data_IF_092437678505
#
_entry.id   IF_092437678505
#
_cell.length_a   1.000
_cell.length_b   1.000
_cell.length_c   1.000
_cell.angle_alpha   90.00
_cell.angle_beta   90.00
_cell.angle_gamma   90.00
#
_symmetry.space_group_name_H-M   'P 1'
#
loop_
_entity.id
_entity.type
_entity.pdbx_description
1 polymer ?
#
# COMPACT_ATOMS: atom_id res chain seq x y z
N UNK A 1 17.08 20.80 -1.91
CA UNK A 1 16.23 20.68 -1.15
C UNK A 1 16.62 19.71 0.07
N UNK A 2 16.21 20.59 1.31
CA UNK A 2 16.96 19.94 2.94
C UNK A 2 15.84 19.26 3.33
N UNK A 3 16.32 17.80 3.19
CA UNK A 3 15.18 16.91 4.27
C UNK A 3 14.68 17.62 5.20
N UNK A 4 13.56 17.21 5.87
CA UNK A 4 13.11 17.52 7.24
C UNK A 4 13.60 16.68 8.28
N UNK A 5 13.22 17.40 9.34
CA UNK A 5 14.20 16.88 10.69
C UNK A 5 13.31 15.80 10.86
N UNK A 6 14.20 15.41 12.11
CA UNK A 6 14.01 13.79 11.98
C UNK A 6 13.12 14.24 13.31
N UNK A 7 11.99 13.39 13.57
CA UNK A 7 10.94 13.49 14.56
C UNK A 7 11.31 14.19 16.14
N UNK A 8 12.30 13.08 16.52
CA UNK A 8 12.99 14.06 18.10
C UNK A 8 13.83 15.41 18.40
N UNK A 9 14.32 15.55 16.46
CA UNK A 9 14.73 17.04 16.18
C UNK A 9 13.24 18.17 16.28
N UNK A 10 12.42 18.09 16.05
CA UNK A 10 11.21 18.30 15.35
C UNK A 10 10.65 19.40 16.92
N UNK A 11 11.25 20.87 16.58
CA UNK A 11 10.86 22.17 17.45
C UNK A 11 9.25 22.59 17.49
N UNK A 12 8.61 22.71 16.22
CA UNK A 12 7.67 23.44 16.24
C UNK A 12 6.86 22.44 15.17
N UNK A 13 5.37 22.51 15.46
CA UNK A 13 4.27 21.95 14.73
C UNK A 13 4.36 22.24 12.89
N UNK A 14 5.67 23.34 12.75
CA UNK A 14 5.83 23.53 10.98
C UNK A 14 6.81 22.54 11.40
N UNK A 15 7.94 21.99 11.90
CA UNK A 15 8.86 21.26 11.89
C UNK A 15 8.02 19.82 11.65
N UNK A 16 6.90 19.60 12.45
CA UNK A 16 6.48 18.18 12.16
C UNK A 16 5.70 17.87 11.31
N UNK A 17 4.55 18.72 10.75
CA UNK A 17 3.91 18.77 9.37
C UNK A 17 4.84 18.82 7.91
N UNK A 18 6.20 18.98 8.05
CA UNK A 18 6.92 19.23 6.99
C UNK A 18 7.37 17.72 7.09
N UNK A 19 7.87 17.37 8.12
CA UNK A 19 8.06 15.51 8.50
C UNK A 19 7.57 14.52 7.81
N UNK A 20 5.87 15.07 8.16
CA UNK A 20 4.42 14.09 7.64
C UNK A 20 4.42 14.62 5.90
N UNK A 21 4.79 15.66 5.59
CA UNK A 21 4.31 15.73 4.05
C UNK A 21 5.29 15.01 3.22
N UNK A 22 6.47 15.67 4.07
CA UNK A 22 7.87 14.29 3.03
C UNK A 22 7.48 12.82 3.50
N UNK A 23 7.42 12.27 4.37
CA UNK A 23 7.00 11.04 4.42
C UNK A 23 5.94 10.22 3.52
N UNK A 24 4.98 11.27 3.76
CA UNK A 24 3.44 11.07 2.63
C UNK A 24 3.68 11.13 1.27
N UNK A 25 4.81 12.14 0.58
CA UNK A 25 5.04 12.02 -0.55
C UNK A 25 5.87 10.63 -1.34
N UNK A 26 6.54 10.18 -0.10
CA UNK A 26 7.53 8.96 -0.23
C UNK A 26 6.41 7.57 -0.57
N UNK A 27 5.49 7.83 0.63
CA UNK A 27 4.68 6.35 0.85
C UNK A 27 4.20 6.79 -0.27
N UNK A 28 3.23 7.69 -0.81
CA UNK A 28 2.77 7.62 -2.55
C UNK A 28 3.49 6.82 -3.54
N UNK A 29 5.21 7.52 -3.56
CA UNK A 29 5.81 7.07 -4.64
C UNK A 29 5.93 6.08 -4.46
N UNK A 30 6.25 5.08 -2.73
CA UNK A 30 5.69 3.47 -2.95
C UNK A 30 4.56 3.25 -3.23
N UNK A 31 3.01 3.44 -3.15
CA UNK A 31 2.27 2.94 -3.59
C UNK A 31 1.79 2.73 -5.21
N UNK A 32 2.34 3.87 -5.68
CA UNK A 32 2.51 3.80 -7.04
C UNK A 32 3.27 2.76 -7.51
N UNK A 33 4.37 2.06 -7.31
CA UNK A 33 5.02 1.21 -7.47
C UNK A 33 4.52 -0.15 -7.25
N UNK A 34 3.91 -0.12 -6.07
CA UNK A 34 2.92 -1.33 -5.75
C UNK A 34 2.01 -1.72 -6.17
N UNK A 35 1.01 -0.51 -6.79
CA UNK A 35 -0.13 -0.59 -7.83
C UNK A 35 0.20 -1.14 -9.39
N UNK A 36 1.96 -0.80 -9.42
CA UNK A 36 2.37 -1.58 -11.01
C UNK A 36 2.63 -2.86 -10.17
N UNK A 37 2.49 -3.40 -9.48
CA UNK A 37 2.67 -5.03 -9.22
C UNK A 37 1.63 -5.38 -10.24
N UNK A 38 -0.19 -4.51 -9.60
CA UNK A 38 -1.11 -5.36 -10.05
C UNK A 38 -1.40 -4.92 -11.39
N UNK A 39 -1.11 -4.27 -12.22
CA UNK A 39 -0.94 -4.09 -13.44
C UNK A 39 -0.26 -5.18 -13.94
N UNK A 40 0.99 -5.79 -13.56
CA UNK A 40 1.51 -7.05 -13.69
C UNK A 40 1.01 -7.98 -13.81
N UNK A 41 -0.01 -8.10 -11.56
CA UNK A 41 -0.57 -9.35 -11.71
C UNK A 41 -1.92 -9.38 -13.20
N UNK A 42 -2.49 -8.11 -13.66
CA UNK A 42 -3.75 -7.98 -14.12
C UNK A 42 -3.00 -8.70 -15.46
N UNK A 43 -2.05 -8.49 -16.10
CA UNK A 43 -1.10 -8.99 -17.09
C UNK A 43 -1.34 -10.08 -17.27
N UNK A 44 -0.49 -11.32 -16.03
CA UNK A 44 -0.05 -12.17 -15.95
C UNK A 44 -1.50 -13.65 -15.79
N UNK A 45 -2.51 -13.09 -14.51
CA UNK A 45 -2.84 -13.32 -14.86
C UNK A 45 -4.64 -14.24 -15.77
N UNK A 46 -4.48 -15.37 -16.09
CA UNK A 46 -5.53 -15.72 -16.81
C UNK A 46 -6.89 -15.90 -16.71
N UNK A 47 -7.34 -16.04 -15.11
CA UNK A 47 -8.62 -15.78 -14.66
C UNK A 47 -8.79 -14.61 -14.07
N UNK A 48 -9.95 -13.97 -14.38
CA UNK A 48 -11.00 -13.31 -13.87
C UNK A 48 -11.07 -13.35 -12.11
N UNK A 49 -11.60 -14.52 -11.90
CA UNK A 49 -12.19 -15.26 -10.69
C UNK A 49 -10.35 -15.03 -9.43
N UNK A 50 -9.21 -15.67 -10.01
CA UNK A 50 -7.85 -15.17 -9.90
C UNK A 50 -7.72 -13.67 -9.49
N UNK A 51 -8.32 -12.87 -9.73
CA UNK A 51 -8.20 -11.30 -9.43
C UNK A 51 -8.45 -11.23 -7.70
N UNK A 52 -9.67 -11.89 -7.35
CA UNK A 52 -9.56 -11.60 -5.87
C UNK A 52 -9.27 -13.18 -5.18
N UNK A 53 -8.07 -13.02 -4.40
CA UNK A 53 -7.37 -14.03 -3.63
C UNK A 53 -7.69 -14.06 -2.47
N UNK A 54 -8.64 -14.33 -1.24
CA UNK A 54 -8.95 -14.25 -0.12
C UNK A 54 -7.90 -15.00 0.59
N UNK A 55 -7.26 -15.54 0.45
CA UNK A 55 -5.86 -16.23 1.48
C UNK A 55 -4.77 -16.04 0.84
N UNK A 56 -4.63 -15.00 0.11
CA UNK A 56 -3.77 -13.70 -0.14
C UNK A 56 -4.26 -12.97 1.04
N UNK A 57 -4.89 -12.19 0.48
CA UNK A 57 -5.48 -11.34 1.14
C UNK A 57 -4.91 -11.37 2.87
N UNK A 58 -5.59 -12.52 3.41
CA UNK A 58 -4.93 -12.96 4.77
C UNK A 58 -3.80 -12.92 5.45
N UNK A 59 -2.79 -13.28 4.18
CA UNK A 59 -1.43 -13.28 4.19
C UNK A 59 -0.78 -11.98 4.29
N UNK A 60 -1.40 -10.88 3.13
CA UNK A 60 -0.22 -9.68 3.57
C UNK A 60 -1.12 -9.28 4.71
N UNK A 61 -1.95 -9.56 5.64
CA UNK A 61 -3.02 -8.68 6.26
C UNK A 61 -1.69 -9.38 7.61
N UNK A 62 -1.89 -10.33 7.64
CA UNK A 62 -0.90 -11.21 8.66
C UNK A 62 0.38 -10.78 8.84
N UNK A 63 1.04 -10.56 7.53
CA UNK A 63 2.86 -9.84 7.30
C UNK A 63 2.69 -8.56 8.00
N UNK A 64 1.30 -7.54 7.43
CA UNK A 64 1.94 -6.29 7.96
C UNK A 64 1.33 -6.04 9.84
N UNK A 65 0.97 -7.05 10.45
CA UNK A 65 0.55 -7.38 11.71
C UNK A 65 1.60 -7.28 12.48
N UNK A 66 2.47 -8.91 12.07
CA UNK A 66 4.00 -8.94 12.29
C UNK A 66 4.96 -7.77 12.45
N UNK A 67 4.87 -7.01 11.29
CA UNK A 67 5.85 -5.87 10.89
C UNK A 67 5.78 -4.67 12.07
N UNK A 68 3.78 -4.52 12.20
CA UNK A 68 3.83 -3.42 13.20
C UNK A 68 4.36 -3.72 14.66
N UNK A 69 4.01 -4.91 14.86
CA UNK A 69 4.46 -5.46 16.28
C UNK A 69 6.00 -5.43 16.69
N UNK A 70 6.98 -5.86 15.56
CA UNK A 70 8.20 -5.78 15.55
C UNK A 70 8.60 -4.68 15.45
N UNK A 71 7.78 -3.45 14.77
CA UNK A 71 8.45 -1.94 15.01
C UNK A 71 7.75 -1.42 16.57
N UNK A 72 6.92 -2.18 16.99
CA UNK A 72 6.95 -1.36 18.74
C UNK A 72 5.03 -0.78 18.24
N UNK A 73 4.35 -0.71 16.96
CA UNK A 73 3.05 -0.37 16.47
C UNK A 73 2.34 -1.56 17.04
N UNK A 74 0.90 -1.21 17.51
CA UNK A 74 -0.04 -1.63 17.61
C UNK A 74 -0.78 -2.68 16.25
N UNK A 75 -0.96 -4.10 16.52
CA UNK A 75 -0.78 -4.68 15.22
C UNK A 75 -2.42 -4.44 14.37
N UNK A 76 -3.52 -4.49 14.92
CA UNK A 76 -4.65 -3.93 14.03
C UNK A 76 -4.65 -2.61 13.82
N UNK A 77 -3.79 -1.57 14.67
CA UNK A 77 -4.00 0.01 13.11
C UNK A 77 -3.47 -0.25 12.16
N UNK A 78 -2.19 -0.99 11.87
CA UNK A 78 -1.49 -1.00 10.38
C UNK A 78 -2.54 -2.06 9.42
N UNK A 79 -2.82 -3.44 10.26
CA UNK A 79 -3.82 -4.37 9.61
C UNK A 79 -5.02 -3.22 8.81
N UNK A 80 -5.74 -2.62 9.85
CA UNK A 80 -6.69 -1.49 9.04
C UNK A 80 -6.71 -0.87 8.20
N UNK A 81 -5.18 -0.17 8.13
CA UNK A 81 -4.67 0.64 6.74
C UNK A 81 -4.43 0.15 6.05
N UNK A 82 -3.95 -1.71 6.09
CA UNK A 82 -3.64 -2.16 4.89
C UNK A 82 -4.93 -3.53 4.16
N UNK A 83 -5.55 -3.38 5.32
CA UNK A 83 -7.08 -4.44 4.47
C UNK A 83 -7.48 -3.25 3.54
N UNK A 84 -8.00 -1.55 3.68
CA UNK A 84 -8.01 -0.95 2.80
C UNK A 84 -7.40 -0.85 1.64
N UNK A 85 -5.81 -0.94 1.65
CA UNK A 85 -4.99 -0.85 0.59
C UNK A 85 -4.90 -2.13 -0.36
N UNK A 86 -5.43 -3.25 0.85
CA UNK A 86 -5.72 -4.65 -0.23
C UNK A 86 -6.87 -4.44 -1.35
N UNK A 87 -7.80 -4.13 -0.84
CA UNK A 87 -9.36 -4.09 -1.45
C UNK A 87 -9.25 -3.18 -2.52
N UNK A 88 -8.29 -1.97 -2.37
CA UNK A 88 -8.43 -0.94 -3.33
C UNK A 88 -7.44 -1.33 -4.57
N UNK A 89 -6.58 -2.17 -3.85
CA UNK A 89 -5.78 -3.09 -5.16
C UNK A 89 -6.38 -3.83 -5.70
N UNK A 90 -7.61 -4.99 -5.50
CA UNK A 90 -8.04 -5.86 -5.95
C UNK A 90 -9.09 -5.41 -6.79
N UNK A 91 -9.67 -4.27 -6.54
CA UNK A 91 -10.36 -3.07 -7.42
C UNK A 91 -9.87 -2.63 -8.51
N UNK A 92 -8.43 -1.76 -8.06
CA UNK A 92 -7.44 -1.69 -9.48
C UNK A 92 -7.14 -2.51 -10.17
N UNK A 93 -6.73 -3.94 -9.57
CA UNK A 93 -6.19 -5.34 -10.80
C UNK A 93 -7.57 -5.28 -11.34
N UNK A 94 -8.71 -5.72 -11.04
CA UNK A 94 -9.57 -5.91 -11.81
C UNK A 94 -9.99 -4.93 -12.72
N UNK A 95 -10.03 -4.09 -12.52
CA UNK A 95 -10.13 -2.77 -13.64
C UNK A 95 -9.47 -2.90 -14.65
N UNK A 96 -7.92 -3.27 -14.42
CA UNK A 96 -7.08 -3.33 -14.89
C UNK A 96 -7.49 -5.29 -16.42
N UNK A 97 -7.25 -5.81 -15.53
CA UNK A 97 -7.78 -7.28 -16.08
C UNK A 97 -9.07 -7.07 -17.41
N UNK A 98 -9.83 -6.26 -16.85
CA UNK A 98 -11.02 -6.33 -17.69
C UNK A 98 -10.42 -5.67 -18.70
N UNK A 99 -10.00 -4.28 -18.74
CA UNK A 99 -9.82 -3.21 -20.19
C UNK A 99 -8.39 -4.24 -20.99
N UNK A 100 -7.89 -4.75 -20.29
CA UNK A 100 -6.94 -5.51 -21.38
C UNK A 100 -7.59 -6.60 -21.87
N UNK A 101 -8.97 -7.23 -21.59
CA UNK A 101 -9.28 -8.41 -22.34
C UNK A 101 -10.13 -7.82 -23.32
N UNK A 102 -10.59 -6.53 -22.84
CA UNK A 102 -12.10 -5.94 -23.84
C UNK A 102 -10.93 -5.47 -24.96
N UNK A 103 -9.58 -5.21 -25.52
CA UNK A 103 -8.67 -4.64 -25.95
C UNK A 103 -7.79 -6.18 -26.66
N UNK A 104 -8.18 -6.94 -26.71
CA UNK A 104 -8.18 -8.53 -27.30
C UNK A 104 -8.44 -8.67 -27.88
#
# INVERSE_FOLDING_TARGET
MTSAKLPEQCETMIDVRAGVDQVDRELVALLVRRFGYMDAAARIKADRGAVRDEARKAQVLDNVAREAEAAGLEPARLRAVWNELVEQSIAYEATQWDRLRADS
#
